data_IF_976115217257
#
_entry.id   IF_976115217257
#
_cell.length_a   1.000
_cell.length_b   1.000
_cell.length_c   1.000
_cell.angle_alpha   90.00
_cell.angle_beta   90.00
_cell.angle_gamma   90.00
#
_symmetry.space_group_name_H-M   'P 1'
#
loop_
_entity.id
_entity.type
_entity.pdbx_description
1 polymer ?
#
# COMPACT_ATOMS: atom_id res chain seq x y z
N UNK A 1 12.23 27.61 -0.68
CA UNK A 1 12.55 28.09 1.46
C UNK A 1 12.64 26.36 1.38
N UNK A 2 11.86 25.54 1.47
CA UNK A 2 11.32 24.22 1.78
C UNK A 2 11.94 23.78 1.23
N UNK A 3 12.93 23.28 0.25
CA UNK A 3 14.04 22.96 -0.61
C UNK A 3 15.24 22.94 0.11
N UNK A 4 15.36 23.98 1.04
CA UNK A 4 16.57 24.19 1.83
C UNK A 4 16.57 23.49 2.98
N UNK A 5 15.38 23.70 3.50
CA UNK A 5 15.19 23.00 5.14
C UNK A 5 15.06 21.31 4.73
N UNK A 6 14.62 20.22 3.80
CA UNK A 6 14.57 19.27 3.35
C UNK A 6 16.38 18.85 3.28
N UNK A 7 16.92 19.84 2.25
CA UNK A 7 18.45 19.57 1.94
C UNK A 7 19.12 19.66 3.67
N UNK A 8 18.95 20.76 4.53
CA UNK A 8 19.66 20.71 5.64
C UNK A 8 19.40 19.86 6.71
N UNK A 9 17.70 19.13 6.81
CA UNK A 9 17.64 18.03 7.16
C UNK A 9 18.07 16.87 6.69
N UNK A 10 18.93 16.92 5.21
CA UNK A 10 19.65 15.21 4.92
C UNK A 10 21.19 15.68 5.81
N UNK A 11 21.85 17.10 6.58
CA UNK A 11 22.84 16.82 6.49
C UNK A 11 22.70 17.00 8.22
N UNK A 12 22.03 16.80 8.68
CA UNK A 12 21.71 16.39 10.35
C UNK A 12 21.80 14.81 9.78
N UNK A 13 23.69 14.27 10.40
CA UNK A 13 23.34 12.93 10.25
C UNK A 13 23.05 11.96 11.14
N UNK A 14 21.61 11.60 10.59
CA UNK A 14 21.11 10.16 10.96
C UNK A 14 21.63 9.24 10.27
N UNK A 15 22.50 8.50 10.87
CA UNK A 15 23.16 7.20 10.23
C UNK A 15 22.14 6.46 10.03
N UNK A 16 22.86 6.15 8.73
CA UNK A 16 21.95 4.82 7.50
C UNK A 16 20.74 4.18 8.17
N UNK A 17 21.32 3.68 9.29
CA UNK A 17 20.49 2.87 10.30
C UNK A 17 18.84 3.41 10.79
N UNK A 18 19.42 4.70 11.60
CA UNK A 18 18.38 5.45 11.70
C UNK A 18 17.12 6.37 10.93
N UNK A 19 17.69 6.47 9.73
CA UNK A 19 16.92 6.64 8.44
C UNK A 19 16.30 5.35 8.31
N UNK A 20 16.40 4.00 8.18
CA UNK A 20 16.21 2.67 7.45
C UNK A 20 15.36 2.35 8.69
N UNK A 21 15.61 2.82 9.96
CA UNK A 21 14.35 2.42 11.07
C UNK A 21 13.23 3.21 11.40
N UNK A 22 13.44 4.78 10.99
CA UNK A 22 11.88 5.89 10.58
C UNK A 22 11.69 5.33 9.17
N UNK A 23 11.95 5.00 8.86
CA UNK A 23 11.36 4.42 7.17
C UNK A 23 10.70 2.98 7.91
N UNK A 24 10.79 2.33 8.30
CA UNK A 24 10.26 0.66 8.54
C UNK A 24 8.77 1.32 9.73
N UNK A 25 9.60 1.95 10.61
CA UNK A 25 8.50 2.29 11.87
C UNK A 25 7.71 3.20 11.50
N UNK A 26 7.81 4.38 10.96
CA UNK A 26 6.66 5.01 10.20
C UNK A 26 6.16 4.62 9.20
N UNK A 27 6.51 3.57 8.17
CA UNK A 27 5.54 3.12 7.28
C UNK A 27 4.72 2.20 7.80
N UNK A 28 5.43 1.28 9.10
CA UNK A 28 3.98 0.17 9.82
C UNK A 28 3.23 1.22 10.47
N UNK A 29 3.21 2.22 11.13
CA UNK A 29 2.54 2.76 11.80
C UNK A 29 1.15 3.53 10.70
N UNK A 30 2.15 3.83 9.44
CA UNK A 30 0.80 4.90 8.66
C UNK A 30 -0.22 3.61 8.17
N UNK A 31 0.67 2.65 7.72
CA UNK A 31 -0.50 1.10 7.43
C UNK A 31 -1.08 0.91 8.02
N UNK A 32 -0.77 0.63 9.56
CA UNK A 32 -1.75 -0.14 10.69
C UNK A 32 -2.66 1.02 10.90
N UNK A 33 -2.20 2.39 11.10
CA UNK A 33 -3.61 3.28 10.93
C UNK A 33 -4.43 3.41 10.01
N UNK A 34 -4.36 3.25 8.62
CA UNK A 34 -4.79 3.17 7.51
C UNK A 34 -5.57 2.26 7.32
N UNK A 35 -5.44 1.05 8.14
CA UNK A 35 -6.21 0.12 8.37
C UNK A 35 -7.51 0.52 9.11
N UNK A 36 -7.76 1.22 10.15
CA UNK A 36 -8.59 1.76 10.72
C UNK A 36 -9.51 2.95 10.11
N UNK A 37 -9.22 3.27 8.73
CA UNK A 37 -9.48 4.13 7.92
C UNK A 37 -10.63 3.34 7.16
N UNK A 38 -11.95 3.07 7.64
CA UNK A 38 -12.20 1.62 6.76
C UNK A 38 -13.96 2.04 6.25
N UNK A 39 -14.74 1.78 5.36
CA UNK A 39 -15.79 1.80 5.09
C UNK A 39 -16.02 0.14 5.31
N UNK A 40 -17.17 0.30 6.35
CA UNK A 40 -17.80 -1.62 6.48
C UNK A 40 -18.21 -2.02 5.14
N UNK A 41 -17.50 -3.19 4.34
CA UNK A 41 -18.17 -3.51 3.30
C UNK A 41 -18.70 -5.17 3.72
N UNK A 42 -19.51 -5.71 2.93
CA UNK A 42 -20.07 -6.81 2.83
C UNK A 42 -19.23 -8.55 3.48
N UNK A 43 -17.96 -8.54 2.51
CA UNK A 43 -16.83 -9.64 2.26
C UNK A 43 -15.31 -8.71 2.78
N UNK A 44 -15.66 -7.80 1.68
CA UNK A 44 -14.40 -6.79 2.03
C UNK A 44 -14.29 -5.54 1.88
N UNK A 45 -13.60 -4.62 3.33
CA UNK A 45 -14.24 -3.55 3.89
C UNK A 45 -13.33 -2.26 3.20
N UNK A 46 -13.81 -1.36 2.08
CA UNK A 46 -13.03 -0.14 1.45
C UNK A 46 -12.26 0.47 2.69
N UNK A 47 -10.49 0.21 2.14
CA UNK A 47 -9.76 0.79 3.42
C UNK A 47 -9.18 1.94 2.92
N UNK A 48 -8.40 3.12 3.65
CA UNK A 48 -7.17 4.07 3.11
C UNK A 48 -5.71 3.12 2.72
N UNK A 49 -5.48 1.80 3.54
CA UNK A 49 -4.41 1.42 2.83
C UNK A 49 -3.97 1.29 1.96
N UNK A 50 -4.80 0.90 0.20
CA UNK A 50 -4.40 1.26 -0.85
C UNK A 50 -3.91 2.34 -1.38
N UNK A 51 -4.67 3.39 -1.06
CA UNK A 51 -3.51 4.59 -1.06
C UNK A 51 -2.59 5.14 -0.01
N UNK A 52 -2.14 4.23 1.24
CA UNK A 52 -0.92 3.89 1.72
C UNK A 52 -0.10 3.31 1.00
N UNK A 53 -0.22 2.36 0.17
CA UNK A 53 0.92 1.29 -0.37
C UNK A 53 0.98 1.84 -1.55
N UNK A 54 0.13 2.64 -2.43
CA UNK A 54 0.79 3.47 -3.46
C UNK A 54 1.50 4.67 -2.74
N UNK A 55 1.62 5.22 -1.77
CA UNK A 55 2.50 6.44 -1.09
C UNK A 55 3.75 5.61 -0.53
N UNK A 56 3.70 4.35 -0.27
CA UNK A 56 4.92 3.78 0.28
C UNK A 56 5.78 3.30 -0.98
N UNK A 57 5.03 2.96 -2.23
CA UNK A 57 6.05 2.62 -3.65
C UNK A 57 6.13 3.83 -4.61
N UNK A 58 5.69 4.81 -3.92
CA UNK A 58 6.55 6.10 -4.91
C UNK A 58 7.07 6.61 -4.14
N UNK A 59 7.25 6.88 -2.65
CA UNK A 59 8.05 7.42 -1.52
C UNK A 59 9.15 6.78 -1.24
N UNK A 60 9.33 5.91 -0.81
CA UNK A 60 10.13 5.02 0.30
C UNK A 60 11.39 4.80 -1.15
N UNK A 61 12.78 4.50 -0.44
CA UNK A 61 13.75 4.24 -1.17
C UNK A 61 14.29 2.92 -1.17
N UNK A 62 14.69 2.55 -2.16
CA UNK A 62 15.14 0.74 -2.40
C UNK A 62 14.13 0.18 -1.67
N UNK A 63 14.54 -0.83 -0.71
CA UNK A 63 13.67 -2.11 -0.51
C UNK A 63 12.20 -1.64 0.41
N UNK A 64 13.03 -0.82 1.28
CA UNK A 64 12.13 -0.32 2.26
C UNK A 64 10.60 -0.68 2.71
N UNK A 65 10.39 -0.12 1.38
CA UNK A 65 8.37 -0.57 1.21
C UNK A 65 8.06 -1.97 1.27
N UNK A 66 9.19 -3.26 0.88
CA UNK A 66 8.28 -4.37 0.89
C UNK A 66 8.90 -4.84 2.36
N UNK A 67 9.90 -4.19 3.22
CA UNK A 67 10.22 -4.82 4.26
C UNK A 67 9.03 -4.09 5.16
N UNK A 68 8.59 -3.16 5.35
CA UNK A 68 7.62 -2.52 5.79
C UNK A 68 6.36 -3.49 5.37
N UNK A 69 5.77 -3.85 4.64
CA UNK A 69 4.85 -4.97 4.43
C UNK A 69 4.74 -6.27 4.70
N UNK A 70 6.49 -6.54 4.80
CA UNK A 70 6.92 -8.37 5.07
C UNK A 70 6.54 -8.08 6.72
N UNK A 71 7.29 -7.23 7.17
CA UNK A 71 7.39 -7.22 8.76
C UNK A 71 5.87 -6.59 9.40
N UNK A 72 4.82 -6.15 8.74
CA UNK A 72 3.57 -6.26 9.19
C UNK A 72 2.72 -7.14 9.38
N UNK A 73 3.10 -8.03 7.72
CA UNK A 73 2.73 -9.39 7.78
C UNK A 73 2.25 -9.82 8.61
N UNK A 74 4.53 -10.15 9.16
CA UNK A 74 4.40 -11.34 9.75
C UNK A 74 3.91 -10.92 11.17
N UNK A 75 4.07 -9.53 11.69
CA UNK A 75 3.55 -8.99 13.41
C UNK A 75 1.88 -9.81 13.24
N UNK A 76 0.87 -9.20 12.09
CA UNK A 76 -0.05 -9.74 12.03
C UNK A 76 -0.17 -11.11 12.40
N UNK A 77 0.52 -12.40 11.43
CA UNK A 77 0.43 -13.89 11.70
C UNK A 77 1.07 -14.08 13.40
N UNK A 78 1.63 -13.33 13.95
CA UNK A 78 2.27 -13.28 15.08
C UNK A 78 1.17 -13.12 16.19
N UNK A 79 -0.14 -12.13 15.58
CA UNK A 79 -1.38 -12.28 16.27
C UNK A 79 -1.53 -10.73 16.64
N UNK A 80 -0.38 -9.57 16.20
CA UNK A 80 -0.93 -8.42 16.43
C UNK A 80 -1.85 -7.43 15.02
N UNK A 81 -2.71 -6.92 15.96
CA UNK A 81 -4.06 -6.32 15.13
C UNK A 81 -3.73 -5.50 14.13
N UNK A 82 -2.54 -5.33 13.13
CA UNK A 82 -1.95 -4.72 12.26
C UNK A 82 -2.48 -4.31 10.97
N UNK A 83 -3.99 -5.32 10.71
CA UNK A 83 -4.91 -4.97 9.55
C UNK A 83 -6.01 -4.73 9.98
N UNK A 84 -6.90 -4.49 8.25
CA UNK A 84 -8.52 -4.25 9.29
C UNK A 84 -9.35 -5.16 9.35
N UNK A 85 -9.79 -4.48 10.62
CA UNK A 85 -11.08 -5.63 11.10
C UNK A 85 -10.39 -6.76 12.46
N UNK A 86 -8.47 -6.19 12.58
CA UNK A 86 -8.33 -7.15 13.55
C UNK A 86 -7.92 -8.31 12.85
N UNK A 87 -8.03 -8.74 11.92
CA UNK A 87 -7.29 -9.87 11.18
C UNK A 87 -6.09 -10.33 11.66
N UNK A 88 -5.49 -11.70 12.06
CA UNK A 88 -4.67 -12.00 12.63
C UNK A 88 -4.36 -14.01 12.27
N UNK A 89 -3.17 -14.42 12.71
CA UNK A 89 -2.65 -15.42 12.46
C UNK A 89 -3.03 -15.93 11.31
N UNK A 90 -3.07 -17.22 11.03
CA UNK A 90 -3.85 -17.46 9.43
C UNK A 90 -4.63 -17.23 8.71
N UNK A 91 -5.03 -16.58 9.19
CA UNK A 91 -6.26 -15.98 8.58
C UNK A 91 -6.09 -14.88 7.21
N UNK A 92 -4.68 -14.35 7.90
CA UNK A 92 -3.70 -13.02 7.17
C UNK A 92 -3.83 -13.54 5.76
N UNK A 93 -2.77 -14.91 5.63
CA UNK A 93 -2.39 -15.25 4.19
C UNK A 93 -3.66 -16.34 3.53
N UNK A 94 -4.70 -17.41 4.16
CA UNK A 94 -5.42 -17.89 4.68
C UNK A 94 -7.34 -18.22 3.90
N UNK A 95 -6.92 -16.21 4.22
CA UNK A 95 -8.40 -15.70 4.31
C UNK A 95 -8.93 -14.93 2.92
N UNK A 96 -10.14 -14.85 2.81
CA UNK A 96 -10.57 -14.60 1.24
C UNK A 96 -9.87 -13.12 1.12
N UNK A 97 -9.35 -12.30 1.90
CA UNK A 97 -8.71 -11.02 2.04
C UNK A 97 -7.23 -11.18 1.67
N UNK A 98 -6.70 -12.58 1.56
CA UNK A 98 -5.37 -12.64 0.95
C UNK A 98 -4.95 -12.20 -0.03
N UNK A 99 -5.64 -11.91 -1.28
CA UNK A 99 -5.05 -11.55 -2.57
C UNK A 99 -4.66 -10.74 -2.13
N UNK A 100 -5.23 -9.25 -1.91
CA UNK A 100 -5.07 -8.00 -1.78
C UNK A 100 -4.12 -7.60 -0.95
N UNK A 101 -3.58 -8.61 0.16
CA UNK A 101 -2.13 -8.41 0.47
C UNK A 101 -0.78 -8.85 -0.13
N UNK A 102 -1.15 -9.54 -1.29
CA UNK A 102 -0.59 -9.88 -2.09
C UNK A 102 -0.36 -8.83 -3.38
N UNK A 103 -1.06 -8.35 -3.59
CA UNK A 103 -1.58 -7.43 -4.56
C UNK A 103 -0.72 -5.95 -4.53
N UNK A 104 -0.70 -6.02 -2.51
CA UNK A 104 -0.06 -4.72 -2.06
C UNK A 104 1.38 -4.89 -2.35
N UNK A 105 1.95 -5.52 -1.88
CA UNK A 105 3.21 -6.69 -2.09
C UNK A 105 3.72 -6.15 -3.49
N UNK A 106 2.98 -6.58 -4.51
CA UNK A 106 3.42 -6.78 -6.23
C UNK A 106 3.06 -5.05 -6.88
N UNK A 107 2.57 -4.29 -5.72
CA UNK A 107 2.09 -2.79 -6.83
C UNK A 107 3.31 -2.36 -6.11
N UNK A 108 3.68 -1.97 -4.79
CA UNK A 108 5.07 -1.61 -4.19
C UNK A 108 5.84 -2.32 -4.94
N UNK A 109 6.31 -3.39 -5.17
CA UNK A 109 7.69 -3.54 -6.07
C UNK A 109 7.48 -3.47 -7.71
N UNK A 110 6.46 -3.12 -8.37
CA UNK A 110 6.00 -1.98 -9.11
C UNK A 110 6.41 -1.18 -9.33
N UNK A 111 6.10 -0.27 -8.69
CA UNK A 111 6.23 1.43 -8.40
C UNK A 111 7.48 1.33 -7.84
N UNK A 112 8.44 0.79 -7.31
CA UNK A 112 9.44 1.10 -6.76
C UNK A 112 10.66 0.59 -8.12
N UNK A 113 10.12 -0.32 -9.25
CA UNK A 113 10.86 -0.28 -10.22
C UNK A 113 10.54 0.35 -11.02
N UNK A 114 9.17 1.20 -11.35
CA UNK A 114 9.00 1.97 -12.72
C UNK A 114 9.61 3.47 -12.15
N UNK A 115 9.97 3.78 -10.29
CA UNK A 115 10.82 4.59 -10.03
C UNK A 115 12.31 4.51 -10.58
N UNK A 116 13.23 3.20 -10.69
CA UNK A 116 14.11 3.35 -10.73
C UNK A 116 14.34 3.28 -11.98
N UNK A 117 13.59 2.83 -12.96
CA UNK A 117 13.66 2.74 -14.02
C UNK A 117 13.10 3.67 -15.46
N UNK A 118 12.17 4.71 -14.41
CA UNK A 118 11.86 5.74 -15.34
C UNK A 118 12.60 7.42 -14.94
N UNK A 119 12.84 8.27 -16.19
CA UNK A 119 13.68 9.66 -15.89
C UNK A 119 12.50 10.91 -15.42
N UNK A 120 11.44 10.35 -15.75
CA UNK A 120 9.94 11.41 -15.45
C UNK A 120 9.66 11.22 -14.26
N UNK A 121 9.89 9.84 -13.86
CA UNK A 121 9.11 9.52 -12.74
C UNK A 121 7.87 8.59 -12.89
N UNK A 122 7.48 8.81 -11.57
CA UNK A 122 5.68 7.67 -11.33
C UNK A 122 4.32 9.47 -12.28
N UNK A 123 4.37 7.96 -13.38
CA UNK A 123 2.76 8.41 -14.04
C UNK A 123 1.29 8.03 -13.49
N UNK A 124 0.55 8.71 -14.37
CA UNK A 124 -1.00 8.25 -13.56
C UNK A 124 -1.04 6.57 -14.39
N UNK A 125 -0.40 6.25 -15.28
CA UNK A 125 -0.59 4.87 -16.05
C UNK A 125 -0.24 4.14 -14.84
N UNK A 126 1.17 4.55 -14.52
CA UNK A 126 1.77 3.45 -13.11
C UNK A 126 1.22 3.21 -12.19
N UNK A 127 0.13 4.36 -11.57
CA UNK A 127 -0.32 3.99 -10.60
C UNK A 127 -1.90 3.07 -10.92
N UNK A 128 -2.45 3.39 -12.22
CA UNK A 128 -3.70 2.25 -12.87
C UNK A 128 -2.67 1.24 -12.53
N UNK A 129 -1.78 0.67 -13.28
CA UNK A 129 -1.11 -0.58 -13.39
C UNK A 129 -1.68 -1.03 -11.74
N UNK A 130 -0.62 -0.05 -10.73
CA UNK A 130 -0.55 -0.71 -9.37
C UNK A 130 -1.90 -0.68 -8.74
N UNK A 131 -2.37 -0.36 -9.03
CA UNK A 131 -3.88 -0.34 -8.39
C UNK A 131 -4.84 -1.49 -9.39
N UNK A 132 -4.70 -1.89 -10.14
CA UNK A 132 -5.23 -2.80 -11.26
C UNK A 132 -4.47 -4.22 -10.42
N UNK A 133 -2.99 -4.49 -10.04
CA UNK A 133 -2.46 -5.09 -9.34
C UNK A 133 -3.57 -5.94 -8.40
N UNK A 134 -3.36 -5.17 -7.56
CA UNK A 134 -4.56 -4.99 -6.12
C UNK A 134 -5.72 -5.78 -6.17
N UNK A 135 -6.46 -4.91 -7.17
CA UNK A 135 -8.11 -5.16 -7.53
C UNK A 135 -7.45 -6.42 -8.32
N UNK A 136 -6.68 -6.77 -9.09
CA UNK A 136 -7.07 -8.43 -9.51
C UNK A 136 -6.26 -9.42 -8.95
N UNK A 137 -5.58 -9.30 -7.71
CA UNK A 137 -5.29 -10.66 -6.87
C UNK A 137 -6.29 -10.72 -5.85
N UNK A 138 -7.02 -9.37 -5.86
CA UNK A 138 -7.85 -9.59 -4.43
C UNK A 138 -9.21 -10.79 -5.25
N UNK A 139 -9.51 -10.01 -6.22
CA UNK A 139 -10.29 -10.97 -6.87
C UNK A 139 -10.31 -12.23 -7.21
N UNK A 140 -8.92 -12.78 -7.87
CA UNK A 140 -8.82 -14.06 -7.97
C UNK A 140 -8.99 -14.74 -6.96
N UNK A 141 -8.39 -14.47 -5.61
CA UNK A 141 -8.43 -15.08 -4.71
C UNK A 141 -10.10 -15.14 -4.15
N UNK A 142 -10.34 -14.16 -3.81
CA UNK A 142 -11.79 -13.97 -3.16
C UNK A 142 -13.01 -14.56 -4.70
N UNK A 143 -12.65 -15.26 -5.59
CA UNK A 143 -13.38 -15.45 -6.63
C UNK A 143 -13.06 -17.30 -5.77
N UNK A 144 -12.51 -17.93 -5.50
CA UNK A 144 -12.19 -18.93 -4.79
C UNK A 144 -13.37 -19.58 -3.56
N UNK A 145 -13.72 -18.25 -2.94
CA UNK A 145 -14.57 -18.16 -2.01
C UNK A 145 -15.72 -18.29 -2.02
N UNK A 146 -16.29 -17.41 -2.98
CA UNK A 146 -17.50 -16.59 -3.27
C UNK A 146 -17.86 -16.74 -4.98
N UNK A 147 -17.27 -17.63 -5.69
CA UNK A 147 -17.28 -17.83 -7.17
C UNK A 147 -17.20 -16.11 -7.88
N UNK A 148 -17.12 -16.29 -9.38
CA UNK A 148 -16.38 -14.83 -10.07
C UNK A 148 -17.64 -13.90 -9.66
N UNK A 149 -18.83 -14.42 -10.09
CA UNK A 149 -19.74 -12.82 -10.30
C UNK A 149 -19.82 -12.10 -8.25
N UNK A 150 -19.80 -12.81 -7.93
CA UNK A 150 -19.81 -12.37 -6.44
C UNK A 150 -18.61 -11.80 -5.80
N UNK A 151 -17.29 -12.25 -6.36
CA UNK A 151 -16.39 -11.13 -5.90
C UNK A 151 -15.82 -10.06 -6.68
N UNK A 152 -16.79 -10.52 -7.77
CA UNK A 152 -17.13 -9.16 -8.97
C UNK A 152 -17.69 -8.14 -8.15
N UNK A 153 -19.15 -8.55 -7.57
CA UNK A 153 -19.87 -7.22 -7.13
C UNK A 153 -19.54 -6.70 -5.60
N UNK A 154 -18.35 -7.57 -5.28
CA UNK A 154 -18.32 -7.62 -3.44
C UNK A 154 -16.98 -7.14 -2.93
N UNK A 155 -16.06 -7.34 -4.30
CA UNK A 155 -14.68 -6.89 -4.15
C UNK A 155 -14.04 -6.11 -5.17
N UNK A 156 -14.73 -6.07 -6.35
CA UNK A 156 -14.27 -5.32 -7.09
C UNK A 156 -14.64 -3.73 -7.28
N UNK A 157 -16.23 -3.61 -7.80
CA UNK A 157 -17.19 -2.73 -8.14
C UNK A 157 -17.40 -1.54 -7.05
N UNK A 158 -17.21 -1.77 -5.51
CA UNK A 158 -17.45 -0.81 -4.74
C UNK A 158 -16.48 0.09 -4.90
N UNK A 159 -14.66 -0.42 -5.12
CA UNK A 159 -14.30 0.06 -4.69
C UNK A 159 -13.71 1.11 -6.20
N UNK A 160 -14.16 0.61 -7.31
CA UNK A 160 -13.70 1.50 -9.02
C UNK A 160 -14.03 3.07 -8.25
N UNK A 161 -14.79 3.96 -7.63
CA UNK A 161 -15.45 4.91 -7.80
C UNK A 161 -14.04 5.44 -6.18
N UNK A 162 -14.41 5.15 -5.48
CA UNK A 162 -13.06 5.42 -4.43
C UNK A 162 -11.83 5.53 -4.50
N UNK A 163 -10.95 4.51 -5.36
CA UNK A 163 -9.95 4.21 -5.95
C UNK A 163 -9.64 4.92 -6.90
N UNK A 164 -10.74 5.65 -7.91
CA UNK A 164 -9.88 6.91 -8.60
C UNK A 164 -9.84 7.75 -7.95
N UNK A 165 -10.33 8.41 -6.73
CA UNK A 165 -9.90 9.73 -6.14
C UNK A 165 -8.93 9.71 -5.57
N UNK A 166 -8.22 8.42 -4.91
CA UNK A 166 -7.09 7.87 -4.04
C UNK A 166 -5.90 7.43 -5.02
N UNK A 167 -6.30 7.69 -6.38
CA UNK A 167 -5.37 7.60 -7.45
C UNK A 167 -4.81 8.80 -7.51
N UNK A 168 -5.98 10.01 -8.04
CA UNK A 168 -5.57 11.58 -8.37
C UNK A 168 -5.09 12.64 -7.02
N UNK A 169 -5.68 11.83 -5.55
CA UNK A 169 -4.62 12.04 -4.19
C UNK A 169 -3.16 11.57 -4.35
N UNK A 170 -2.89 10.37 -4.94
CA UNK A 170 -1.66 9.79 -4.62
C UNK A 170 -0.66 10.69 -5.44
N UNK A 171 -0.88 10.66 -6.63
CA UNK A 171 -0.34 11.49 -7.90
C UNK A 171 -0.66 12.70 -7.52
N UNK A 172 -1.34 13.60 -7.30
CA UNK A 172 -1.11 14.74 -6.74
C UNK A 172 0.14 15.42 -5.77
N UNK A 173 0.06 14.35 -4.55
CA UNK A 173 1.25 14.46 -3.80
C UNK A 173 2.21 13.32 -3.97
N UNK A 174 2.62 12.94 -4.89
CA UNK A 174 3.67 12.30 -5.57
C UNK A 174 4.48 13.84 -6.27
N UNK A 175 3.56 14.46 -6.83
CA UNK A 175 4.35 15.52 -7.74
C UNK A 175 4.42 16.67 -7.11
N UNK A 176 3.62 16.87 -5.82
CA UNK A 176 4.18 17.81 -4.78
C UNK A 176 5.32 17.56 -3.92
N UNK A 177 5.77 16.18 -3.70
CA UNK A 177 6.75 16.14 -3.20
C UNK A 177 8.28 16.05 -4.20
N UNK A 178 8.15 15.80 -5.50
CA UNK A 178 9.15 15.91 -6.25
C UNK A 178 9.49 17.55 -6.49
N UNK A 179 8.58 18.37 -6.58
CA UNK A 179 8.58 19.38 -6.38
C UNK A 179 9.70 20.48 -5.42
#
# INVERSE_FOLDING_TARGET
>A
MLRQYFQQYRALSCSKWQASLLYLLGGMIIFALSARCYIPGYWVPTTMQTWVILMIGCCYPGRHGQAVLIITYTLALLGLPMLTDGTIGAEVLLGPRAGYLIGFILAVEYLQYQKRSSISGISYVSLIIAQGMILLSGYIVLAQFLGYWRAWLYGVQPFLALECIKLCLAKRVVDWIKC
#
